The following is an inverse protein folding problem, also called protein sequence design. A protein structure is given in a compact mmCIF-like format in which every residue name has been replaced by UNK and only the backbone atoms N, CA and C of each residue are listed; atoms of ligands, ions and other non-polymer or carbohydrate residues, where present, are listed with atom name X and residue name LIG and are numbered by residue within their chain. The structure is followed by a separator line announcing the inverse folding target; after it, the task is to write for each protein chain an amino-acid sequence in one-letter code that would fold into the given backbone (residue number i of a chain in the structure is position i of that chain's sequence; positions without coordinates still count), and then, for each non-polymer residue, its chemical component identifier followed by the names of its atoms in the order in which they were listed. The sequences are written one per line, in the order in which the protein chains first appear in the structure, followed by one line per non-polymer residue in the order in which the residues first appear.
data_IF_222469056562
#
_entry.id   IF_222469056562
#
_cell.length_a   1.000
_cell.length_b   1.000
_cell.length_c   1.000
_cell.angle_alpha   90.00
_cell.angle_beta   90.00
_cell.angle_gamma   90.00
#
_symmetry.space_group_name_H-M   'P 1'
#
loop_
_entity.id
_entity.type
_entity.pdbx_description
1 polymer ?
#
# COMPACT_ATOMS: atom_id res chain seq x y z
N UNK A 1 3.28 7.31 13.90
CA UNK A 1 3.24 6.49 13.78
C UNK A 1 2.94 6.37 12.24
N UNK A 2 4.12 5.93 11.28
CA UNK A 2 3.59 5.19 9.41
C UNK A 2 3.46 3.82 9.90
N UNK A 3 2.22 3.77 8.93
CA UNK A 3 1.69 2.52 8.57
C UNK A 3 1.89 2.35 7.16
N UNK A 4 2.20 1.08 6.94
CA UNK A 4 2.24 0.69 5.22
C UNK A 4 0.98 -0.50 5.40
N UNK A 5 -0.50 -0.22 4.96
CA UNK A 5 -0.89 -1.29 4.37
C UNK A 5 -0.67 -1.75 3.00
N UNK A 6 -0.78 -3.29 2.57
CA UNK A 6 -0.87 -3.42 1.97
C UNK A 6 -1.97 -4.70 1.51
N UNK A 7 -2.98 -4.95 0.39
CA UNK A 7 -3.70 -5.66 -0.55
C UNK A 7 -3.22 -6.25 -1.83
N UNK A 8 -2.79 -7.71 -1.29
CA UNK A 8 -1.80 -8.10 -2.13
C UNK A 8 -2.14 -8.88 -3.38
N UNK A 9 -2.22 -8.86 -4.62
CA UNK A 9 -2.22 -9.61 -5.84
C UNK A 9 -1.01 -9.55 -6.73
N UNK A 10 -1.72 -11.02 -7.02
CA UNK A 10 -0.12 -10.70 -8.14
C UNK A 10 -0.10 -9.91 -9.38
N UNK A 11 -1.26 -9.02 -9.78
CA UNK A 11 -1.25 -8.27 -10.99
C UNK A 11 -1.85 -6.97 -10.52
N UNK A 12 -2.15 -6.55 -9.29
CA UNK A 12 -2.55 -5.44 -8.80
C UNK A 12 -2.27 -5.47 -7.36
N UNK A 13 -1.59 -5.01 -6.89
CA UNK A 13 -1.18 -4.46 -5.31
C UNK A 13 -1.56 -3.13 -4.90
N UNK A 14 -2.72 -3.14 -4.34
CA UNK A 14 -3.11 -1.96 -3.63
C UNK A 14 -2.02 -1.52 -2.18
N UNK A 15 -1.49 -0.55 -2.18
CA UNK A 15 -0.97 0.64 -0.80
C UNK A 15 -1.44 1.28 -0.74
N UNK A 16 -1.94 1.55 0.89
CA UNK A 16 -1.98 2.89 1.67
C UNK A 16 -0.66 2.96 2.55
N UNK A 17 -0.70 4.32 2.57
CA UNK A 17 0.62 4.65 3.99
C UNK A 17 -0.22 5.85 4.41
N UNK A 18 0.04 5.33 5.91
CA UNK A 18 -0.77 6.86 6.83
C UNK A 18 -0.10 6.75 7.90
N UNK A 19 -0.20 8.28 8.82
CA UNK A 19 0.65 8.70 9.54
C UNK A 19 -0.67 8.86 10.66
N UNK A 20 -0.26 8.17 11.87
CA UNK A 20 -1.10 8.02 13.27
C UNK A 20 -0.21 8.91 13.70
N UNK A 21 -0.89 9.88 14.20
CA UNK A 21 0.07 11.23 15.09
C UNK A 21 -0.89 10.97 16.32
N UNK A 22 -2.14 10.47 16.60
CA UNK A 22 -2.49 10.03 17.65
C UNK A 22 -3.43 9.08 17.43
N UNK A 23 -3.82 8.23 19.47
CA UNK A 23 -5.21 7.51 19.08
C UNK A 23 -6.16 7.61 18.24
N UNK A 24 -6.82 8.86 17.75
CA UNK A 24 -7.53 9.73 16.93
C UNK A 24 -7.53 10.22 15.74
N UNK A 25 -5.88 10.69 15.62
CA UNK A 25 -6.06 11.15 14.51
C UNK A 25 -4.85 10.52 13.20
N UNK A 26 -5.28 10.44 12.13
CA UNK A 26 -4.71 9.91 11.08
C UNK A 26 -5.13 10.38 9.92
N UNK A 27 -3.65 10.24 9.19
CA UNK A 27 -3.81 11.39 8.02
C UNK A 27 -3.31 10.42 6.53
N UNK A 28 -3.90 10.28 5.76
CA UNK A 28 -3.16 9.54 4.73
C UNK A 28 -2.04 10.38 3.93
N UNK A 29 -0.83 9.60 4.06
CA UNK A 29 0.28 10.41 3.55
C UNK A 29 0.36 9.66 1.68
N UNK A 30 -0.07 8.52 1.31
CA UNK A 30 -0.14 8.69 0.03
C UNK A 30 -0.80 7.30 -0.35
N UNK A 31 -1.48 6.99 -1.25
CA UNK A 31 -2.21 5.58 -1.60
C UNK A 31 -1.92 5.33 -3.44
N UNK A 32 -2.08 4.02 -3.48
CA UNK A 32 -1.89 3.57 -4.95
C UNK A 32 -2.14 1.88 -5.12
N UNK A 33 -2.07 1.66 -6.49
CA UNK A 33 -2.06 0.20 -6.71
C UNK A 33 -0.61 0.25 -8.02
N UNK A 34 -0.22 -0.73 -7.05
CA UNK A 34 1.14 -1.16 -8.41
C UNK A 34 0.42 -2.58 -8.96
N UNK A 35 0.53 -2.04 -10.69
CA UNK A 35 0.05 -3.03 -11.77
C UNK A 35 1.47 -3.86 -11.87
N UNK A 36 1.43 -4.89 -11.68
CA UNK A 36 2.61 -6.17 -12.28
C UNK A 36 2.03 -6.45 -13.44
N UNK A 37 3.45 -6.55 -14.55
CA UNK A 37 2.69 -7.18 -16.25
C UNK A 37 2.76 -8.92 -15.93
N UNK A 38 2.32 -9.80 -16.80
CA UNK A 38 2.16 -11.20 -16.69
C UNK A 38 3.15 -11.83 -16.70
N UNK A 39 4.24 -11.03 -17.57
CA UNK A 39 5.82 -11.55 -17.93
C UNK A 39 6.44 -10.88 -16.57
N UNK A 40 6.18 -10.58 -15.73
CA UNK A 40 7.10 -10.06 -15.16
C UNK A 40 7.71 -11.35 -14.23
N UNK A 41 8.79 -11.58 -13.92
CA UNK A 41 9.54 -12.62 -13.18
C UNK A 41 9.31 -12.73 -12.11
N UNK A 42 8.83 -14.45 -11.90
CA UNK A 42 8.44 -14.52 -10.55
C UNK A 42 9.42 -15.72 -10.38
N UNK A 43 9.73 -15.81 -9.04
CA UNK A 43 10.65 -16.89 -8.13
C UNK A 43 9.56 -17.77 -8.20
#
# INVERSE_FOLDING_TARGET
MIILGIDTALRCTGYGVVDFTSSDKMRVLDCGVIKTKASAPHS
#
